data_IF_831890586586
#
_entry.id   IF_831890586586
#
_cell.length_a   1.000
_cell.length_b   1.000
_cell.length_c   1.000
_cell.angle_alpha   90.00
_cell.angle_beta   90.00
_cell.angle_gamma   90.00
#
_symmetry.space_group_name_H-M   'P 1'
#
loop_
_entity.id
_entity.type
_entity.pdbx_description
1 polymer ?
#
# COMPACT_ATOMS: atom_id res chain seq x y z
N UNK A 1 -10.25 16.50 6.80
CA UNK A 1 -9.12 15.41 6.77
C UNK A 1 -9.03 14.48 6.23
N UNK A 2 -8.39 14.10 5.35
CA UNK A 2 -8.29 12.92 4.24
C UNK A 2 -7.62 11.88 4.80
N UNK A 3 -8.33 10.80 5.37
CA UNK A 3 -7.63 9.80 5.48
C UNK A 3 -7.76 8.43 5.03
N UNK A 4 -6.91 7.40 4.97
CA UNK A 4 -6.80 5.97 5.12
C UNK A 4 -6.20 5.42 5.90
N UNK A 5 -6.36 3.75 6.15
CA UNK A 5 -5.87 3.01 6.65
C UNK A 5 -5.49 2.22 6.00
N UNK A 6 -3.32 1.94 6.57
CA UNK A 6 -2.98 1.45 6.18
C UNK A 6 -1.79 0.50 6.39
N UNK A 7 -0.73 -0.93 6.38
CA UNK A 7 0.29 -1.12 6.90
C UNK A 7 1.59 -0.24 6.31
N UNK A 8 2.05 0.29 7.67
CA UNK A 8 3.38 0.81 6.99
C UNK A 8 4.47 -0.20 6.63
N UNK A 9 5.24 0.25 5.78
CA UNK A 9 6.73 -0.87 5.67
C UNK A 9 7.37 -0.66 6.05
N UNK A 10 8.60 -1.10 6.62
CA UNK A 10 9.60 -1.72 7.16
C UNK A 10 10.89 -0.92 5.99
N UNK A 11 11.74 -0.91 6.27
CA UNK A 11 13.17 -0.15 5.50
C UNK A 11 13.77 -1.47 4.56
N UNK A 12 13.57 -2.53 4.57
CA UNK A 12 14.22 -3.69 4.28
C UNK A 12 13.52 -3.56 3.13
N UNK A 13 11.90 -3.75 3.18
CA UNK A 13 11.02 -3.58 2.32
C UNK A 13 11.02 -2.49 0.93
N UNK A 14 11.16 -1.01 1.96
CA UNK A 14 11.35 -0.08 1.01
C UNK A 14 12.42 -0.35 -0.06
N UNK A 15 13.35 -1.24 0.45
CA UNK A 15 14.72 -1.00 -0.43
C UNK A 15 14.36 -1.92 -1.25
N UNK A 16 13.76 -3.08 -1.48
CA UNK A 16 13.50 -3.86 -2.30
C UNK A 16 12.47 -3.22 -3.60
N UNK A 17 11.49 -2.59 -2.82
CA UNK A 17 10.44 -1.32 -3.94
C UNK A 17 11.10 -0.35 -4.35
N UNK A 18 12.16 -0.27 -3.95
CA UNK A 18 12.93 0.93 -4.74
C UNK A 18 14.15 0.04 -5.93
N UNK A 19 14.57 -0.73 -5.42
CA UNK A 19 15.38 -1.66 -6.48
C UNK A 19 14.53 -1.70 -7.71
N UNK A 20 13.04 -2.40 -7.43
CA UNK A 20 12.06 -2.59 -8.51
C UNK A 20 12.22 -1.42 -9.18
N UNK A 21 11.84 -0.29 -8.33
CA UNK A 21 11.78 1.16 -9.32
C UNK A 21 12.87 1.34 -10.27
N UNK A 22 14.00 1.14 -10.06
CA UNK A 22 15.70 1.63 -10.48
C UNK A 22 15.35 0.27 -11.84
N UNK A 23 15.21 -0.71 -11.55
CA UNK A 23 14.90 -2.53 -12.50
C UNK A 23 14.36 -1.47 -13.91
N UNK A 24 13.14 -0.83 -13.30
CA UNK A 24 12.02 -0.16 -14.04
C UNK A 24 12.90 0.43 -15.02
N UNK A 25 13.20 1.61 -14.37
CA UNK A 25 14.05 2.68 -15.13
C UNK A 25 15.33 2.21 -15.95
N UNK A 26 15.83 1.25 -15.74
CA UNK A 26 16.89 0.74 -16.50
C UNK A 26 16.40 0.29 -17.64
N UNK A 27 14.90 -0.38 -17.78
CA UNK A 27 14.30 -0.67 -18.85
C UNK A 27 13.65 0.22 -19.51
N UNK A 28 13.99 1.43 -19.57
CA UNK A 28 13.35 2.64 -19.70
C UNK A 28 12.28 3.12 -19.29
N UNK A 29 11.02 2.62 -18.48
CA UNK A 29 9.72 2.87 -18.03
C UNK A 29 10.55 4.35 -17.27
N UNK A 30 9.35 5.13 -17.74
CA UNK A 30 9.38 6.62 -16.84
C UNK A 30 7.98 6.97 -16.29
N UNK A 31 8.12 7.56 -15.38
CA UNK A 31 6.28 7.97 -14.71
C UNK A 31 6.79 8.51 -13.58
N UNK A 32 6.02 9.25 -12.29
CA UNK A 32 5.88 9.62 -11.11
C UNK A 32 6.30 8.24 -10.08
N UNK A 33 7.53 7.94 -9.71
CA UNK A 33 7.66 7.06 -8.86
C UNK A 33 7.35 7.39 -7.37
N UNK A 34 6.69 6.21 -7.13
CA UNK A 34 6.07 6.79 -5.47
C UNK A 34 7.74 6.84 -4.60
N UNK A 35 7.83 8.10 -3.91
CA UNK A 35 8.64 7.93 -2.81
C UNK A 35 9.20 7.25 -1.86
N UNK A 36 10.22 7.13 -1.21
CA UNK A 36 10.22 5.52 -0.32
C UNK A 36 9.31 6.39 1.33
N UNK A 37 9.17 7.29 1.42
CA UNK A 37 8.37 7.70 2.46
C UNK A 37 6.86 7.36 2.24
N UNK A 38 6.08 7.84 1.39
CA UNK A 38 5.06 6.80 0.96
C UNK A 38 4.68 5.96 0.49
N UNK A 39 5.06 5.09 0.39
CA UNK A 39 5.60 3.37 0.19
C UNK A 39 4.46 2.89 1.05
N UNK A 40 3.57 2.31 0.93
CA UNK A 40 2.03 1.34 1.74
C UNK A 40 1.51 0.58 1.51
N UNK A 41 0.66 -0.11 1.89
CA UNK A 41 -0.25 -1.33 1.39
C UNK A 41 -1.40 -0.43 2.23
N UNK A 42 -2.59 0.20 1.29
CA UNK A 42 -3.59 0.72 1.63
C UNK A 42 -4.52 -0.88 1.88
N UNK A 43 -5.13 -0.62 2.99
CA UNK A 43 -6.29 -1.36 3.73
C UNK A 43 -7.42 -1.27 3.52
N UNK A 44 -8.18 0.17 3.88
CA UNK A 44 -9.33 1.03 3.97
C UNK A 44 -9.01 2.57 3.12
N UNK A 45 -9.58 2.87 2.21
CA UNK A 45 -9.80 4.62 1.92
C UNK A 45 -10.74 4.98 2.33
N UNK A 46 -11.25 6.10 3.75
CA UNK A 46 -12.12 6.85 4.23
C UNK A 46 -12.59 7.92 3.17
N UNK A 47 -11.66 9.05 3.22
CA UNK A 47 -11.55 10.11 2.43
C UNK A 47 -11.56 11.26 3.82
N UNK A 48 -12.23 12.63 3.08
CA UNK A 48 -12.49 13.50 3.64
C UNK A 48 -13.23 13.37 4.81
N UNK A 49 -12.94 12.80 6.55
CA UNK A 49 -13.46 12.76 7.78
C UNK A 49 -13.20 14.01 8.41
N UNK A 50 -14.34 14.01 8.97
CA UNK A 50 -13.90 15.63 10.30
C UNK A 50 -13.83 14.70 11.44
N UNK A 51 -13.86 13.63 12.32
CA UNK A 51 -13.46 13.18 13.58
C UNK A 51 -12.39 12.41 13.47
N UNK A 52 -11.31 12.53 12.53
CA UNK A 52 -10.31 11.65 13.03
C UNK A 52 -10.13 11.18 14.56
N UNK A 53 -9.79 11.57 15.91
CA UNK A 53 -9.69 10.51 17.02
C UNK A 53 -10.96 9.57 16.87
N UNK A 54 -12.17 9.12 16.52
CA UNK A 54 -13.10 8.74 16.13
C UNK A 54 -12.75 7.11 15.33
N UNK A 55 -12.15 7.37 14.30
CA UNK A 55 -11.39 6.88 13.07
C UNK A 55 -10.52 6.29 14.04
N UNK A 56 -9.34 7.06 14.85
CA UNK A 56 -8.31 6.12 15.34
C UNK A 56 -8.67 5.58 16.43
N UNK A 57 -9.62 5.66 17.46
CA UNK A 57 -9.95 4.53 18.39
C UNK A 57 -10.80 3.46 17.57
N UNK A 58 -11.20 3.28 16.49
CA UNK A 58 -11.76 2.10 15.70
C UNK A 58 -10.54 1.52 15.47
N UNK A 59 -9.82 1.65 14.98
CA UNK A 59 -8.29 1.36 14.13
C UNK A 59 -7.58 0.70 15.54
N UNK A 60 -6.92 1.32 16.31
CA UNK A 60 -6.77 1.09 17.43
C UNK A 60 -7.49 -0.38 17.99
N UNK A 61 -8.63 -0.43 18.01
CA UNK A 61 -9.36 -1.61 18.58
C UNK A 61 -9.03 -3.03 17.73
N UNK A 62 -8.58 -2.79 16.42
CA UNK A 62 -8.80 -3.55 16.07
C UNK A 62 -7.03 -4.51 16.48
N UNK A 63 -7.29 -5.84 16.82
CA UNK A 63 -6.53 -6.93 17.28
C UNK A 63 -5.66 -7.42 15.70
N UNK A 64 -4.44 -7.48 16.09
CA UNK A 64 -3.59 -7.75 14.71
C UNK A 64 -2.64 -8.65 14.96
N UNK A 65 -2.65 -9.91 14.95
CA UNK A 65 -1.80 -11.28 15.33
C UNK A 65 -0.89 -11.10 14.26
N UNK A 66 0.30 -10.92 15.06
CA UNK A 66 1.30 -10.83 13.68
C UNK A 66 1.68 -12.05 12.86
N UNK A 67 1.61 -11.70 11.18
CA UNK A 67 1.76 -12.22 10.40
C UNK A 67 3.15 -11.53 9.02
N UNK A 68 3.06 -12.80 8.28
CA UNK A 68 3.65 -12.00 7.64
C UNK A 68 3.71 -11.87 6.21
N UNK A 69 3.94 -10.68 5.44
CA UNK A 69 3.15 -9.62 4.54
C UNK A 69 4.40 -10.46 3.32
N UNK A 70 4.25 -11.17 2.15
CA UNK A 70 5.31 -11.36 1.14
C UNK A 70 4.73 -10.61 -0.31
N UNK A 71 6.13 -9.80 -0.84
CA UNK A 71 5.39 -9.59 -2.19
C UNK A 71 5.72 -10.99 -3.27
N UNK A 72 4.49 -10.43 -4.17
CA UNK A 72 4.54 -11.22 -5.16
C UNK A 72 3.81 -10.66 -6.26
N UNK A 73 4.41 -11.07 -7.70
CA UNK A 73 4.34 -10.17 -8.43
C UNK A 73 4.32 -8.76 -8.59
N UNK A 74 4.56 -8.57 -10.15
CA UNK A 74 4.14 -6.59 -10.80
C UNK A 74 2.92 -6.69 -11.62
N UNK A 75 2.31 -5.79 -11.73
CA UNK A 75 0.94 -5.75 -12.38
C UNK A 75 0.98 -3.99 -12.65
N UNK A 76 0.32 -3.88 -13.81
CA UNK A 76 -0.43 -2.45 -14.27
C UNK A 76 -1.42 -2.51 -14.45
N UNK A 77 -2.60 -1.20 -13.83
CA UNK A 77 -3.86 -1.40 -14.04
C UNK A 77 -3.49 0.52 -14.82
N UNK A 78 -3.09 0.37 -16.45
CA UNK A 78 -3.45 1.26 -17.38
C UNK A 78 -1.58 1.94 -17.03
N UNK A 79 -1.86 2.89 -16.54
CA UNK A 79 -0.31 3.33 -16.14
C UNK A 79 0.11 3.19 -15.03
N UNK A 80 -0.95 3.13 -14.09
CA UNK A 80 -0.57 2.64 -12.69
C UNK A 80 0.44 1.28 -12.76
N UNK A 81 1.41 1.16 -11.55
CA UNK A 81 2.11 0.42 -11.72
C UNK A 81 2.76 -0.05 -9.94
N UNK A 82 2.01 -1.18 -9.78
CA UNK A 82 2.33 -1.91 -8.61
C UNK A 82 3.14 -3.25 -8.40
N UNK A 83 3.41 -3.09 -7.34
CA UNK A 83 3.96 -4.70 -6.51
C UNK A 83 3.06 -5.28 -5.97
N UNK A 84 2.12 -6.86 -6.26
CA UNK A 84 1.53 -7.54 -5.62
C UNK A 84 1.98 -8.28 -4.48
N UNK A 85 1.07 -8.46 -3.83
CA UNK A 85 1.23 -8.97 -1.87
C UNK A 85 1.02 -10.13 -2.11
N UNK A 86 1.61 -11.42 -2.04
CA UNK A 86 1.23 -13.21 -1.65
C UNK A 86 0.00 -12.99 -0.99
N UNK A 87 -1.01 -13.57 -1.50
CA UNK A 87 -2.60 -14.56 -0.28
C UNK A 87 -1.86 -14.57 0.40
N UNK A 88 -3.01 -14.30 1.30
CA UNK A 88 -2.93 -14.45 3.08
C UNK A 88 -4.12 -14.27 3.56
N UNK A 89 -4.24 -15.31 4.24
CA UNK A 89 -5.54 -15.77 5.00
C UNK A 89 -4.96 -15.14 6.29
N UNK A 90 -4.32 -14.13 6.81
CA UNK A 90 -4.10 -13.39 7.69
C UNK A 90 -4.63 -11.74 7.33
N UNK A 91 -3.92 -11.50 6.38
CA UNK A 91 -4.15 -9.71 5.76
C UNK A 91 -5.84 -9.76 5.41
N UNK A 92 -6.26 -11.08 4.73
CA UNK A 92 -7.92 -10.94 4.76
C UNK A 92 -8.65 -10.74 5.81
N UNK A 93 -8.23 -11.47 6.81
CA UNK A 93 -8.74 -11.42 8.12
C UNK A 93 -8.93 -10.07 8.73
N UNK A 94 -7.37 -9.79 8.62
CA UNK A 94 -7.15 -8.60 9.32
C UNK A 94 -8.64 -7.20 8.72
N UNK A 95 -8.13 -7.40 7.16
CA UNK A 95 -8.88 -6.25 6.37
C UNK A 95 -10.66 -6.10 6.70
N UNK A 96 -11.17 -7.60 6.76
CA UNK A 96 -12.28 -8.12 6.70
C UNK A 96 -12.80 -7.40 8.61
N UNK A 97 -12.01 -7.45 9.62
CA UNK A 97 -12.35 -7.38 10.75
C UNK A 97 -12.27 -5.74 10.91
N UNK A 98 -11.07 -4.94 9.97
CA UNK A 98 -11.21 -3.36 9.78
C UNK A 98 -12.16 -3.11 9.20
N UNK A 99 -13.11 -3.23 7.80
CA UNK A 99 -13.89 -2.62 7.55
C UNK A 99 -15.65 -3.31 8.12
N UNK A 100 -15.57 -4.29 8.82
CA UNK A 100 -16.97 -4.39 9.79
C UNK A 100 -16.87 -3.38 10.72
N UNK A 101 -15.81 -3.60 11.24
CA UNK A 101 -15.74 -2.14 12.37
C UNK A 101 -16.26 -1.05 11.51
N UNK A 102 -15.36 -0.29 10.71
CA UNK A 102 -15.46 0.98 10.28
C UNK A 102 -17.17 1.22 9.64
N UNK A 103 -17.98 -0.20 9.41
CA UNK A 103 -19.28 -0.36 8.88
C UNK A 103 -20.24 -0.21 9.99
N UNK A 104 -19.94 -1.00 10.93
CA UNK A 104 -20.51 -0.62 12.20
C UNK A 104 -20.56 0.68 13.20
N UNK A 105 -19.53 1.15 12.89
CA UNK A 105 -19.69 2.69 13.41
C UNK A 105 -19.92 3.80 12.85
N UNK A 106 -20.63 3.31 11.48
CA UNK A 106 -20.76 4.22 10.94
C UNK A 106 -20.28 5.31 10.10
N UNK A 107 -18.88 4.61 9.90
CA UNK A 107 -17.45 5.17 9.18
C UNK A 107 -17.80 5.06 7.90
N UNK A 108 -18.08 5.88 6.66
CA UNK A 108 -17.75 5.45 5.24
C UNK A 108 -16.06 5.04 5.02
N UNK A 109 -16.16 4.42 3.80
CA UNK A 109 -15.14 4.15 3.16
C UNK A 109 -15.49 3.28 1.96
N UNK A 110 -13.80 3.32 1.10
CA UNK A 110 -13.98 2.48 -0.07
C UNK A 110 -14.65 1.21 0.00
N UNK A 111 -16.00 0.93 -0.46
CA UNK A 111 -16.45 -0.65 -0.47
C UNK A 111 -16.17 -1.52 -1.75
N UNK A 112 -14.82 -0.98 -2.53
CA UNK A 112 -14.17 -1.89 -3.75
C UNK A 112 -13.59 -3.03 -2.98
N UNK A 113 -13.33 -4.30 -3.65
CA UNK A 113 -13.17 -5.55 -2.97
C UNK A 113 -11.39 -5.29 -3.03
N UNK A 114 -11.10 -5.77 -1.82
CA UNK A 114 -9.54 -5.59 -1.52
C UNK A 114 -9.07 -6.62 -2.32
N UNK A 115 -7.91 -5.56 -2.61
CA UNK A 115 -6.89 -6.09 -4.02
C UNK A 115 -6.15 -5.59 -3.36
N UNK A 116 -5.09 -5.95 -2.18
CA UNK A 116 -3.24 -6.03 -2.03
C UNK A 116 -2.41 -5.60 -2.92
N UNK A 117 -2.20 -4.43 -2.93
CA UNK A 117 -1.01 -4.22 -3.70
C UNK A 117 -0.16 -3.31 -3.30
N UNK A 118 1.24 -2.70 -4.02
CA UNK A 118 1.69 -1.30 -3.69
C UNK A 118 2.31 -0.74 -4.82
N UNK A 119 1.83 0.56 -4.40
CA UNK A 119 1.67 1.37 -6.19
C UNK A 119 3.23 2.19 -5.62
N UNK A 120 4.09 1.87 -7.11
CA UNK A 120 5.62 2.12 -7.49
C UNK A 120 5.74 3.26 -8.27
N UNK A 121 5.23 3.05 -9.29
CA UNK A 121 5.01 3.97 -10.48
C UNK A 121 3.31 4.33 -11.06
N UNK A 122 2.93 6.23 -10.92
CA UNK A 122 1.80 6.45 -11.73
C UNK A 122 2.38 7.26 -12.32
N UNK A 123 1.49 7.39 -13.71
CA UNK A 123 1.50 8.01 -15.07
C UNK A 123 2.78 7.20 -15.53
N UNK A 124 2.96 6.10 -15.59
CA UNK A 124 3.98 5.68 -16.21
C UNK A 124 3.96 5.32 -17.35
N UNK A 125 5.15 5.79 -18.41
CA UNK A 125 5.44 5.39 -19.48
C UNK A 125 6.28 4.32 -20.09
N UNK A 126 6.06 2.97 -21.00
CA UNK A 126 6.80 2.12 -20.97
C UNK A 126 5.67 1.13 -20.71
N UNK A 127 6.58 -0.52 -21.49
CA UNK A 127 5.28 -1.80 -20.98
C UNK A 127 6.00 -2.53 -20.13
N UNK A 128 5.25 -3.57 -19.44
CA UNK A 128 5.77 -4.31 -18.66
C UNK A 128 6.47 -5.36 -19.15
N UNK A 129 6.03 -5.78 -20.10
CA UNK A 129 6.68 -7.03 -21.21
C UNK A 129 7.83 -6.47 -21.76
N UNK A 130 8.36 -5.01 -21.32
CA UNK A 130 9.87 -4.15 -22.25
C UNK A 130 10.97 -5.00 -20.73
N UNK A 131 10.57 -5.24 -19.66
CA UNK A 131 10.63 -5.59 -18.40
C UNK A 131 11.73 -7.01 -18.28
N UNK A 132 12.56 -7.89 -18.64
CA UNK A 132 12.55 -9.07 -18.84
C UNK A 132 11.95 -9.11 -17.39
N UNK A 133 11.55 -11.02 -17.09
CA UNK A 133 11.11 -11.28 -16.10
C UNK A 133 12.04 -12.11 -15.25
N UNK A 134 13.35 -12.55 -15.89
CA UNK A 134 14.20 -12.53 -15.03
C UNK A 134 15.04 -11.57 -13.86
N UNK A 135 14.92 -10.28 -14.20
CA UNK A 135 14.89 -9.44 -13.61
C UNK A 135 13.95 -9.39 -12.59
N UNK A 136 13.21 -9.29 -12.85
CA UNK A 136 12.13 -9.18 -11.91
C UNK A 136 11.62 -10.37 -10.70
N UNK A 137 11.86 -11.77 -10.87
CA UNK A 137 12.02 -12.32 -10.32
C UNK A 137 13.20 -12.53 -9.26
N UNK A 138 14.12 -11.92 -9.80
CA UNK A 138 15.14 -11.62 -8.79
C UNK A 138 14.58 -10.87 -7.36
N UNK A 139 13.80 -9.98 -7.43
CA UNK A 139 13.33 -8.76 -6.43
C UNK A 139 12.46 -9.35 -6.00
N UNK A 140 11.72 -10.70 -6.10
CA UNK A 140 10.65 -11.51 -5.47
C UNK A 140 11.53 -11.41 -3.76
N UNK A 141 10.54 -12.12 -2.97
CA UNK A 141 10.63 -12.74 -1.64
C UNK A 141 10.89 -12.16 -0.63
N UNK A 142 10.81 -10.43 -0.72
CA UNK A 142 10.78 -10.02 0.62
C UNK A 142 9.48 -9.51 1.59
N UNK A 143 10.16 -10.08 2.36
CA UNK A 143 8.93 -9.92 3.46
C UNK A 143 9.23 -9.52 4.92
N UNK A 144 7.60 -9.21 5.45
CA UNK A 144 7.97 -8.57 6.56
C UNK A 144 6.95 -9.20 7.71
N UNK A 145 7.25 -8.80 8.85
CA UNK A 145 6.38 -8.89 10.03
C UNK A 145 5.15 -8.15 10.28
N UNK A 146 3.77 -7.98 10.14
CA UNK A 146 2.98 -7.57 10.16
C UNK A 146 2.33 -7.70 11.92
N UNK A 147 2.18 -6.35 13.00
CA UNK A 147 1.83 -6.70 13.68
C UNK A 147 1.03 -5.30 13.99
N UNK A 148 0.71 -4.79 13.18
CA UNK A 148 -0.31 -3.35 13.67
C UNK A 148 -0.67 -2.54 12.18
N UNK A 149 -1.59 -1.81 12.25
CA UNK A 149 -2.17 -0.86 11.15
C UNK A 149 -2.08 0.50 11.50
N UNK A 150 -2.20 1.27 10.76
CA UNK A 150 -2.09 2.53 11.03
C UNK A 150 -2.57 3.35 10.46
N UNK A 151 -3.14 4.57 11.06
CA UNK A 151 -4.62 5.52 10.50
C UNK A 151 -3.78 6.80 9.97
N UNK A 152 -3.54 6.66 8.31
CA UNK A 152 -3.05 7.80 7.78
C UNK A 152 -3.82 8.72 7.26
N UNK A 153 -2.90 10.35 7.50
CA UNK A 153 -3.66 11.53 6.65
C UNK A 153 -2.79 11.85 6.04
N UNK A 154 -3.64 12.09 4.45
CA UNK A 154 -2.89 12.36 3.31
C UNK A 154 -3.46 13.92 3.14
N UNK A 155 -2.06 14.84 2.67
CA UNK A 155 -2.03 16.02 1.93
C UNK A 155 -1.48 16.16 1.07
N UNK A 156 -1.75 17.27 0.05
CA UNK A 156 -1.35 18.10 -0.84
C UNK A 156 -0.04 18.53 0.03
N UNK A 157 1.35 18.66 -0.52
CA UNK A 157 2.34 19.63 -0.17
C UNK A 157 2.68 20.18 -1.29
N UNK A 158 4.34 21.00 -0.89
CA UNK A 158 4.66 21.51 -2.19
C UNK A 158 5.17 20.50 -3.43
N UNK A 159 5.76 19.46 -3.14
CA UNK A 159 6.18 18.44 -3.96
C UNK A 159 6.01 17.42 -4.19
N UNK A 160 4.37 17.35 -3.75
CA UNK A 160 3.77 16.07 -4.14
C UNK A 160 2.78 15.95 -2.52
N UNK A 161 2.22 14.80 -2.71
CA UNK A 161 1.16 14.19 -1.87
C UNK A 161 2.22 13.74 -0.55
N UNK A 162 1.92 14.06 0.77
CA UNK A 162 2.07 13.79 1.85
C UNK A 162 1.48 12.97 2.95
N UNK A 163 1.83 11.99 3.48
CA UNK A 163 1.04 10.69 4.19
C UNK A 163 1.75 10.81 5.70
N UNK A 164 1.35 11.08 7.00
CA UNK A 164 1.20 11.38 7.86
C UNK A 164 0.73 9.96 8.95
N UNK A 165 1.26 8.93 10.09
CA UNK A 165 0.40 8.99 11.03
C UNK A 165 -0.12 9.85 11.54
N UNK A 166 -1.73 9.53 12.23
CA UNK A 166 -2.11 9.99 13.25
C UNK A 166 -1.80 9.82 14.75
#
# INVERSE_FOLDING_TARGET
MRLFIAIKLNNEMKDYLMDIQDTMRTYGVRGRETPEENMHLTLAFIGEYDDPDYVKGIVDSIEVRPFELKLRGIGAFRDLWWVGIENSAPLEAVVRRLRRALADAGIPFDRKKFSPHITIIRKADGRLEDVPESELNQLFGASMTVDHISLMRSYRGKNGMIYTEI
#
